data_IF_375436353477
#
_entry.id   IF_375436353477
#
_cell.length_a   1.000
_cell.length_b   1.000
_cell.length_c   1.000
_cell.angle_alpha   90.00
_cell.angle_beta   90.00
_cell.angle_gamma   90.00
#
_symmetry.space_group_name_H-M   'P 1'
#
loop_
_entity.id
_entity.type
_entity.pdbx_description
1 polymer ?
#
# COMPACT_ATOMS: atom_id res chain seq x y z
N UNK A 1 -45.26 -5.12 -16.73
CA UNK A 1 -43.82 -5.90 -17.06
C UNK A 1 -44.36 -6.07 -18.78
N UNK A 2 -44.15 -6.34 -19.75
CA UNK A 2 -44.19 -6.70 -21.39
C UNK A 2 -44.23 -7.95 -20.91
N UNK A 3 -45.81 -8.38 -21.89
CA UNK A 3 -45.77 -9.99 -22.28
C UNK A 3 -45.00 -10.42 -22.80
N UNK A 4 -44.36 -11.60 -22.52
CA UNK A 4 -43.84 -12.89 -23.34
C UNK A 4 -44.44 -13.93 -24.13
N UNK A 5 -44.50 -13.97 -25.16
CA UNK A 5 -44.91 -14.71 -26.77
C UNK A 5 -46.70 -14.62 -26.91
N UNK A 6 -46.79 -13.20 -26.27
CA UNK A 6 -48.58 -13.08 -26.96
C UNK A 6 -49.73 -13.39 -25.17
N UNK A 7 -48.76 -14.75 -24.36
CA UNK A 7 -49.72 -14.34 -23.27
C UNK A 7 -50.18 -13.41 -22.48
N UNK A 8 -50.85 -13.14 -21.97
CA UNK A 8 -51.03 -12.50 -20.59
C UNK A 8 -50.65 -12.80 -19.69
N UNK A 9 -50.06 -11.49 -19.02
CA UNK A 9 -49.53 -11.70 -17.35
C UNK A 9 -50.06 -12.40 -16.85
N UNK A 10 -49.96 -13.92 -16.58
CA UNK A 10 -50.57 -14.52 -15.66
C UNK A 10 -51.19 -13.81 -14.02
N UNK A 11 -50.16 -13.02 -13.47
CA UNK A 11 -50.05 -13.00 -12.44
C UNK A 11 -50.81 -11.51 -11.95
N UNK A 12 -51.60 -10.51 -13.18
CA UNK A 12 -52.29 -9.57 -13.36
C UNK A 12 -53.79 -9.91 -12.39
N UNK A 13 -54.08 -10.99 -12.22
CA UNK A 13 -55.58 -10.83 -11.43
C UNK A 13 -55.02 -11.62 -9.84
N UNK A 14 -55.25 -10.99 -8.58
CA UNK A 14 -55.40 -11.33 -7.08
C UNK A 14 -55.93 -12.83 -6.94
N UNK A 15 -55.34 -13.29 -6.58
CA UNK A 15 -56.13 -15.16 -6.20
C UNK A 15 -56.69 -14.83 -4.59
N UNK A 16 -56.36 -13.43 -4.30
CA UNK A 16 -57.60 -13.11 -2.81
C UNK A 16 -58.85 -12.25 -3.79
N UNK A 17 -58.98 -12.52 -4.81
CA UNK A 17 -60.55 -11.93 -5.54
C UNK A 17 -61.94 -12.87 -4.57
N UNK A 18 -62.16 -12.07 -3.18
CA UNK A 18 -63.30 -12.75 -2.15
C UNK A 18 -64.39 -13.19 -3.19
N UNK A 19 -64.98 -12.68 -4.59
CA UNK A 19 -65.71 -13.29 -5.04
C UNK A 19 -65.30 -14.24 -6.25
N UNK A 20 -63.95 -15.01 -6.21
CA UNK A 20 -64.01 -16.12 -7.55
C UNK A 20 -64.23 -17.66 -6.33
N UNK A 21 -64.91 -18.50 -6.96
CA UNK A 21 -65.14 -19.64 -6.90
C UNK A 21 -63.94 -20.70 -6.22
N UNK A 22 -64.26 -21.46 -5.56
CA UNK A 22 -62.79 -22.20 -5.28
C UNK A 22 -62.28 -22.74 -6.42
N UNK A 23 -63.35 -23.61 -7.39
CA UNK A 23 -62.81 -23.95 -9.00
C UNK A 23 -61.37 -22.85 -9.84
N UNK A 24 -62.30 -21.48 -9.87
CA UNK A 24 -61.92 -20.60 -10.04
C UNK A 24 -60.12 -20.21 -9.49
N UNK A 25 -59.91 -20.47 -8.10
CA UNK A 25 -58.77 -20.42 -7.81
C UNK A 25 -58.14 -21.25 -7.83
N UNK A 26 -58.84 -22.40 -7.47
CA UNK A 26 -56.98 -23.56 -8.20
C UNK A 26 -56.87 -23.87 -9.71
N UNK A 27 -57.44 -23.24 -10.55
CA UNK A 27 -57.45 -22.75 -12.12
C UNK A 27 -56.36 -21.76 -12.00
N UNK A 28 -56.48 -20.36 -11.50
CA UNK A 28 -55.65 -19.50 -11.21
C UNK A 28 -53.72 -20.14 -10.86
N UNK A 29 -54.00 -20.61 -9.36
CA UNK A 29 -52.93 -21.25 -8.82
C UNK A 29 -51.82 -22.14 -9.59
N UNK A 30 -52.68 -23.22 -10.57
CA UNK A 30 -52.14 -24.06 -11.95
C UNK A 30 -51.85 -22.78 -12.92
N UNK A 31 -52.20 -21.85 -13.22
CA UNK A 31 -51.88 -21.12 -14.02
C UNK A 31 -49.98 -19.99 -13.90
N UNK A 32 -50.41 -20.22 -12.27
CA UNK A 32 -49.50 -19.28 -11.68
C UNK A 32 -47.93 -20.53 -11.26
N UNK A 33 -47.86 -21.58 -11.07
CA UNK A 33 -47.09 -22.88 -10.89
C UNK A 33 -46.54 -22.89 -12.44
N UNK A 34 -47.15 -22.74 -13.72
CA UNK A 34 -46.78 -23.12 -15.14
C UNK A 34 -45.89 -21.66 -15.28
N UNK A 35 -46.41 -20.60 -14.98
CA UNK A 35 -45.37 -19.54 -15.40
C UNK A 35 -44.22 -19.50 -14.68
N UNK A 36 -44.42 -19.52 -13.10
CA UNK A 36 -42.88 -20.18 -12.38
C UNK A 36 -41.82 -20.99 -13.02
N UNK A 37 -42.50 -22.25 -13.44
CA UNK A 37 -41.78 -23.28 -14.07
C UNK A 37 -41.52 -22.91 -15.58
N UNK A 38 -41.62 -21.97 -16.15
CA UNK A 38 -41.31 -20.96 -17.21
C UNK A 38 -40.16 -20.33 -17.20
N UNK A 39 -39.90 -19.69 -16.12
CA UNK A 39 -38.96 -18.34 -15.20
C UNK A 39 -39.86 -17.09 -15.18
N UNK A 40 -40.71 -17.03 -14.83
CA UNK A 40 -41.40 -15.97 -14.95
C UNK A 40 -41.27 -15.55 -13.34
N UNK A 41 -40.40 -14.18 -12.53
CA UNK A 41 -40.96 -14.62 -11.09
C UNK A 41 -42.63 -13.37 -10.90
N UNK A 42 -42.51 -13.73 -9.62
CA UNK A 42 -43.93 -13.25 -9.50
C UNK A 42 -44.02 -11.88 -8.85
N UNK A 43 -44.90 -11.01 -8.90
CA UNK A 43 -44.68 -9.82 -7.69
C UNK A 43 -44.61 -10.11 -6.31
N UNK A 44 -44.04 -9.72 -5.39
CA UNK A 44 -44.43 -9.46 -3.84
C UNK A 44 -45.82 -9.27 -3.40
N UNK A 45 -46.69 -8.95 -3.92
CA UNK A 45 -47.89 -8.90 -3.75
C UNK A 45 -48.63 -10.54 -3.73
N UNK A 46 -48.18 -10.85 -4.92
CA UNK A 46 -48.43 -12.73 -4.75
C UNK A 46 -48.03 -13.95 -3.91
N UNK A 47 -47.16 -13.13 -3.22
CA UNK A 47 -46.88 -13.47 -1.96
C UNK A 47 -46.97 -13.58 -0.81
N UNK A 48 -47.88 -12.44 -0.66
CA UNK A 48 -48.63 -12.63 0.41
C UNK A 48 -49.59 -12.88 0.30
N UNK A 49 -50.69 -12.90 -0.65
CA UNK A 49 -51.67 -13.53 -0.90
C UNK A 49 -51.51 -15.16 -0.89
N UNK A 50 -50.43 -16.08 -1.74
CA UNK A 50 -50.03 -17.18 -1.60
C UNK A 50 -50.39 -17.50 0.03
N UNK A 51 -49.19 -16.79 0.73
CA UNK A 51 -49.51 -17.29 2.27
C UNK A 51 -50.59 -17.14 2.94
N UNK A 52 -51.76 -16.48 2.58
CA UNK A 52 -52.82 -16.11 3.13
C UNK A 52 -53.85 -17.29 2.66
N UNK A 53 -53.74 -18.12 1.43
CA UNK A 53 -54.51 -19.16 1.19
C UNK A 53 -54.25 -20.54 1.78
N UNK A 54 -52.94 -21.15 2.23
CA UNK A 54 -52.59 -22.20 2.82
C UNK A 54 -53.40 -22.29 3.96
N UNK A 55 -53.49 -20.87 4.54
CA UNK A 55 -54.17 -21.52 5.84
C UNK A 55 -55.67 -21.48 6.13
N UNK A 56 -56.12 -21.21 4.32
CA UNK A 56 -58.00 -21.73 4.53
C UNK A 56 -58.46 -22.78 3.82
N UNK A 57 -59.75 -22.86 4.57
CA UNK A 57 -60.69 -24.26 4.32
C UNK A 57 -61.06 -24.28 2.96
N UNK A 58 -60.62 -22.84 2.17
CA UNK A 58 -61.30 -22.76 0.94
C UNK A 58 -60.87 -23.80 -0.21
N UNK A 59 -59.46 -24.31 -0.46
CA UNK A 59 -59.31 -25.28 -1.04
C UNK A 59 -58.93 -26.62 -0.99
N UNK A 60 -59.11 -27.21 -2.21
CA UNK A 60 -58.98 -28.77 -1.89
C UNK A 60 -57.66 -29.05 -1.26
N UNK A 61 -57.44 -30.34 -0.96
CA UNK A 61 -56.08 -30.73 -0.39
C UNK A 61 -55.07 -30.97 -1.07
N UNK A 62 -55.60 -31.51 -2.77
CA UNK A 62 -54.18 -31.17 -3.62
C UNK A 62 -53.99 -29.93 -3.91
N UNK A 63 -55.20 -28.87 -4.44
CA UNK A 63 -54.96 -27.50 -4.38
C UNK A 63 -53.55 -26.65 -3.26
N UNK A 64 -54.09 -27.05 -1.98
CA UNK A 64 -53.27 -26.60 -0.63
C UNK A 64 -51.81 -27.22 -1.09
N UNK A 65 -51.54 -28.72 -1.61
CA UNK A 65 -49.80 -29.00 -1.73
C UNK A 65 -49.74 -27.97 -2.72
N UNK A 66 -50.30 -27.77 -4.23
CA UNK A 66 -49.55 -27.23 -5.31
C UNK A 66 -49.15 -25.99 -4.96
N UNK A 67 -50.06 -25.13 -3.91
CA UNK A 67 -49.87 -23.88 -3.35
C UNK A 67 -48.59 -23.80 -2.36
N UNK A 68 -48.52 -24.87 -1.97
CA UNK A 68 -47.43 -25.06 -0.74
C UNK A 68 -46.28 -25.25 -1.62
N UNK A 69 -46.43 -25.87 -2.51
CA UNK A 69 -45.36 -26.42 -3.41
C UNK A 69 -44.83 -25.26 -4.64
N UNK A 70 -46.01 -24.29 -4.62
CA UNK A 70 -45.65 -23.20 -5.46
C UNK A 70 -44.63 -22.21 -4.74
N UNK A 71 -45.00 -22.07 -3.06
CA UNK A 71 -44.31 -21.23 -2.25
C UNK A 71 -43.20 -21.75 -1.98
N UNK A 72 -42.97 -22.85 -2.16
CA UNK A 72 -41.55 -23.79 -2.05
C UNK A 72 -40.54 -23.25 -3.19
N UNK A 73 -41.49 -23.62 -4.41
CA UNK A 73 -40.63 -23.21 -5.27
C UNK A 73 -40.02 -21.00 -5.43
N UNK A 74 -40.72 -20.62 -5.49
CA UNK A 74 -40.34 -19.32 -5.38
C UNK A 74 -39.68 -18.98 -4.11
N UNK A 75 -40.18 -19.72 -2.96
CA UNK A 75 -39.07 -19.50 -2.10
C UNK A 75 -38.10 -20.59 -2.37
N UNK A 76 -37.60 -20.75 -3.68
CA UNK A 76 -36.16 -21.15 -3.65
C UNK A 76 -35.14 -20.11 -3.34
N UNK A 77 -34.22 -20.94 -1.88
CA UNK A 77 -33.09 -19.84 -1.29
C UNK A 77 -32.17 -19.69 -2.39
N UNK A 78 -32.28 -18.00 -2.90
CA UNK A 78 -31.26 -17.61 -3.47
C UNK A 78 -30.15 -17.10 -2.40
N UNK A 79 -29.10 -18.06 -3.03
CA UNK A 79 -27.80 -17.94 -2.00
C UNK A 79 -27.25 -16.47 -2.18
N UNK A 80 -26.34 -15.97 -0.94
CA UNK A 80 -26.14 -14.94 -0.95
C UNK A 80 -25.27 -13.96 -2.43
N UNK A 81 -25.33 -12.79 -2.13
CA UNK A 81 -23.95 -12.17 -2.97
C UNK A 81 -23.52 -11.36 -2.64
N UNK A 82 -21.99 -11.53 -2.86
CA UNK A 82 -20.93 -10.36 -2.84
C UNK A 82 -21.07 -9.28 -3.36
N UNK A 83 -21.63 -8.14 -2.68
CA UNK A 83 -21.65 -6.64 -3.24
C UNK A 83 -20.01 -6.04 -2.85
N UNK A 84 -19.31 -5.66 -2.05
CA UNK A 84 -17.87 -5.19 -1.98
C UNK A 84 -17.02 -5.16 -2.97
N UNK A 85 -16.39 -4.20 -3.01
CA UNK A 85 -15.40 -4.28 -3.78
C UNK A 85 -15.58 -4.53 -5.58
N UNK A 86 -16.61 -4.24 -5.45
CA UNK A 86 -17.66 -4.72 -7.02
C UNK A 86 -18.48 -6.14 -7.42
N UNK A 87 -18.08 -6.87 -6.42
CA UNK A 87 -18.89 -8.31 -6.48
C UNK A 87 -18.57 -9.03 -7.86
N UNK A 88 -18.75 -10.11 -7.91
CA UNK A 88 -18.60 -11.11 -8.96
C UNK A 88 -17.06 -12.04 -8.87
N UNK A 89 -16.77 -12.74 -10.05
CA UNK A 89 -15.50 -13.42 -9.62
C UNK A 89 -14.04 -13.26 -8.68
N UNK A 90 -13.72 -11.85 -9.17
CA UNK A 90 -12.82 -11.21 -8.93
C UNK A 90 -12.49 -9.67 -8.43
N UNK A 91 -11.62 -9.04 -7.72
CA UNK A 91 -11.39 -7.70 -7.57
C UNK A 91 -10.06 -7.38 -7.34
N UNK A 92 -9.49 -6.50 -7.87
CA UNK A 92 -8.31 -6.03 -7.53
C UNK A 92 -7.94 -4.84 -6.18
N UNK A 93 -7.50 -4.81 -5.52
CA UNK A 93 -7.19 -3.69 -4.16
C UNK A 93 -5.81 -3.15 -4.29
N UNK A 94 -5.22 -1.82 -4.10
CA UNK A 94 -4.16 -1.60 -3.69
C UNK A 94 -4.53 -1.27 -2.39
N UNK A 95 -3.17 -1.14 -0.82
CA UNK A 95 -3.27 -0.65 0.02
C UNK A 95 -1.94 -0.35 -0.14
N UNK A 96 -1.60 0.83 1.17
CA UNK A 96 -0.32 1.05 2.07
C UNK A 96 0.18 -0.18 2.73
N UNK A 97 1.19 -0.15 2.86
CA UNK A 97 2.30 -1.25 3.85
C UNK A 97 1.48 -1.08 5.18
N UNK A 98 1.92 -1.78 5.86
CA UNK A 98 1.39 -1.44 7.53
C UNK A 98 0.02 -1.17 7.90
N UNK A 99 -0.69 -1.62 6.79
CA UNK A 99 -2.40 -1.55 6.94
C UNK A 99 -3.11 -3.14 6.73
N UNK A 100 -3.30 -3.48 8.00
CA UNK A 100 -4.17 -4.65 8.54
C UNK A 100 -5.19 -4.79 7.84
N UNK A 101 -6.31 -3.68 7.93
CA UNK A 101 -7.42 -4.35 7.38
C UNK A 101 -7.44 -3.99 6.10
N UNK A 102 -7.70 -4.91 5.36
CA UNK A 102 -7.52 -4.84 3.66
C UNK A 102 -9.55 -4.19 3.25
N UNK A 103 -10.78 -5.00 3.84
CA UNK A 103 -11.68 -4.11 3.17
C UNK A 103 -12.72 -5.10 4.28
N UNK A 104 -14.09 -4.70 4.36
CA UNK A 104 -15.13 -5.31 4.85
C UNK A 104 -15.78 -5.78 3.40
N UNK A 105 -15.91 -7.30 3.46
CA UNK A 105 -16.96 -7.90 2.70
C UNK A 105 -18.40 -7.78 3.13
N UNK A 106 -18.86 -7.45 2.13
CA UNK A 106 -20.09 -7.18 2.46
C UNK A 106 -21.31 -8.30 1.36
N UNK A 107 -22.23 -8.46 1.87
CA UNK A 107 -22.88 -9.59 0.80
C UNK A 107 -24.51 -9.30 1.18
N UNK A 108 -25.34 -9.57 0.15
CA UNK A 108 -26.86 -9.51 -0.14
C UNK A 108 -27.34 -10.71 0.17
N UNK A 109 -28.46 -11.31 0.90
CA UNK A 109 -29.04 -12.26 0.61
C UNK A 109 -30.37 -11.54 0.49
N UNK A 110 -31.34 -11.84 -0.73
CA UNK A 110 -32.60 -11.24 -0.73
C UNK A 110 -33.85 -11.76 -0.66
N UNK A 111 -33.37 -13.51 -0.11
CA UNK A 111 -34.32 -14.18 0.21
C UNK A 111 -34.23 -15.35 0.69
N UNK A 112 -33.48 -15.00 2.03
CA UNK A 112 -33.65 -15.96 3.55
C UNK A 112 -35.59 -16.64 3.30
N UNK A 113 -35.45 -17.82 3.30
CA UNK A 113 -36.75 -18.61 3.52
C UNK A 113 -37.02 -18.41 5.14
N UNK A 114 -36.11 -18.12 6.06
CA UNK A 114 -36.33 -18.46 7.58
C UNK A 114 -36.58 -16.73 7.83
N UNK A 115 -36.12 -16.35 7.94
CA UNK A 115 -35.76 -14.74 8.10
C UNK A 115 -34.41 -14.84 9.05
N UNK A 116 -33.96 -15.66 9.31
CA UNK A 116 -32.72 -15.99 10.47
C UNK A 116 -31.40 -16.09 10.06
N UNK A 117 -31.34 -15.87 8.79
CA UNK A 117 -30.23 -16.16 7.85
C UNK A 117 -29.17 -15.34 8.46
N UNK A 118 -27.75 -16.05 8.99
CA UNK A 118 -27.03 -14.96 9.47
C UNK A 118 -25.54 -15.35 8.74
N UNK A 119 -25.13 -14.22 7.92
CA UNK A 119 -24.06 -14.30 6.73
C UNK A 119 -23.06 -14.90 7.78
N UNK A 120 -22.15 -15.96 7.23
CA UNK A 120 -20.89 -16.47 7.68
C UNK A 120 -20.03 -16.28 6.63
N UNK A 121 -18.84 -15.39 7.43
CA UNK A 121 -17.57 -15.04 6.22
C UNK A 121 -16.61 -16.23 6.27
N UNK A 122 -16.00 -16.20 5.38
CA UNK A 122 -15.01 -17.25 5.82
C UNK A 122 -13.47 -16.71 4.65
N UNK A 123 -12.53 -17.31 4.46
CA UNK A 123 -11.01 -17.39 3.73
C UNK A 123 -11.05 -18.44 3.18
N UNK A 124 -11.45 -19.25 2.44
CA UNK A 124 -11.26 -20.55 1.76
C UNK A 124 -10.27 -20.90 0.40
N UNK A 125 -9.77 -19.92 0.19
CA UNK A 125 -8.32 -20.31 -0.61
C UNK A 125 -7.15 -19.33 -0.94
N UNK A 126 -6.96 -18.94 -1.99
CA UNK A 126 -5.67 -18.11 -2.38
C UNK A 126 -4.44 -18.79 -2.32
N UNK A 127 -3.41 -18.29 -2.98
CA UNK A 127 -1.62 -18.92 -2.77
C UNK A 127 -1.31 -18.74 -1.60
N UNK A 128 -1.89 -17.36 -1.05
CA UNK A 128 -1.49 -16.30 0.44
C UNK A 128 -2.88 -16.28 1.38
N UNK A 129 -3.52 -17.48 1.38
CA UNK A 129 -4.68 -17.56 2.38
C UNK A 129 -4.69 -17.37 3.95
N UNK A 130 -3.18 -18.42 3.85
CA UNK A 130 -2.76 -18.82 5.56
C UNK A 130 -2.28 -17.28 6.12
N UNK A 131 -2.25 -15.85 5.39
CA UNK A 131 -1.82 -14.78 5.36
C UNK A 131 -2.88 -13.48 6.15
N UNK A 132 -4.16 -14.55 5.99
CA UNK A 132 -5.38 -13.24 6.24
C UNK A 132 -6.19 -14.44 7.37
N UNK A 133 -7.46 -13.28 7.74
CA UNK A 133 -8.25 -13.66 8.71
C UNK A 133 -9.42 -12.81 8.48
N UNK A 134 -10.64 -13.41 8.47
CA UNK A 134 -11.87 -12.41 8.06
C UNK A 134 -12.90 -12.86 9.50
N UNK A 135 -13.00 -11.83 10.62
CA UNK A 135 -14.41 -11.84 11.42
C UNK A 135 -15.61 -11.91 10.52
N UNK A 136 -16.35 -12.10 11.99
CA UNK A 136 -18.31 -12.32 11.70
C UNK A 136 -18.62 -11.19 11.16
N UNK A 137 -18.01 -9.73 11.16
CA UNK A 137 -18.69 -8.71 10.73
C UNK A 137 -18.05 -8.65 8.76
N UNK A 138 -17.33 -9.84 8.77
CA UNK A 138 -16.82 -9.44 7.23
C UNK A 138 -15.31 -8.67 7.14
N UNK A 139 -14.87 -8.42 8.23
CA UNK A 139 -13.72 -7.33 8.12
C UNK A 139 -12.36 -8.78 7.93
N UNK A 140 -12.10 -8.33 6.78
CA UNK A 140 -10.63 -9.01 6.44
C UNK A 140 -9.29 -8.46 6.46
N UNK A 141 -8.28 -9.08 6.92
CA UNK A 141 -7.24 -8.79 7.47
C UNK A 141 -5.96 -9.49 7.20
N UNK A 142 -4.93 -8.60 6.94
CA UNK A 142 -3.82 -9.42 7.05
C UNK A 142 -3.72 -9.73 8.80
N UNK A 143 -2.79 -10.80 9.28
CA UNK A 143 -2.53 -11.82 10.29
C UNK A 143 -1.03 -10.98 10.94
N UNK A 144 -0.55 -10.27 10.04
CA UNK A 144 0.96 -9.42 10.13
C UNK A 144 0.71 -8.62 8.90
N UNK A 145 0.68 -7.02 9.94
CA UNK A 145 0.76 -5.81 8.21
C UNK A 145 1.52 -6.12 7.61
N UNK A 146 1.67 -5.87 6.21
CA UNK A 146 2.64 -6.47 5.21
C UNK A 146 3.80 -5.27 5.28
N UNK A 147 4.98 -5.61 4.60
CA UNK A 147 5.97 -4.57 5.33
C UNK A 147 6.25 -4.63 2.83
N UNK A 148 6.76 -3.61 2.76
CA UNK A 148 6.89 -3.77 1.08
C UNK A 148 8.20 -4.03 0.55
N UNK A 149 9.42 -3.56 2.08
CA UNK A 149 10.41 -4.07 1.68
C UNK A 149 10.68 -5.68 2.14
N UNK A 150 10.20 -6.52 3.17
CA UNK A 150 10.10 -7.80 3.21
C UNK A 150 9.13 -8.64 3.20
N UNK A 151 8.35 -8.58 1.75
CA UNK A 151 7.35 -9.46 1.31
C UNK A 151 7.24 -10.77 1.65
N UNK A 152 5.91 -11.17 2.30
CA UNK A 152 5.58 -12.94 2.38
C UNK A 152 4.95 -13.09 1.31
N UNK A 153 5.38 -14.08 0.75
CA UNK A 153 4.92 -14.45 -0.66
C UNK A 153 6.05 -13.72 -1.85
N UNK A 154 6.23 -13.17 -1.54
CA UNK A 154 7.65 -12.60 -2.73
C UNK A 154 7.68 -11.66 -3.48
N UNK A 155 6.47 -10.63 -4.21
CA UNK A 155 6.41 -10.10 -4.86
C UNK A 155 5.09 -8.82 -4.74
N UNK A 156 5.07 -8.55 -3.22
CA UNK A 156 4.23 -7.58 -2.58
C UNK A 156 2.67 -7.67 -3.78
N UNK A 157 2.19 -8.91 -4.06
CA UNK A 157 1.12 -9.01 -4.68
C UNK A 157 0.16 -10.02 -3.91
N UNK A 158 -0.50 -10.06 -3.10
CA UNK A 158 -1.35 -10.88 -2.24
C UNK A 158 -3.00 -11.47 -2.65
N UNK A 159 -3.07 -13.07 -3.24
CA UNK A 159 -4.35 -13.57 -3.98
C UNK A 159 -5.02 -14.54 -2.60
N UNK A 160 -5.94 -14.13 -2.56
CA UNK A 160 -6.80 -14.79 -1.15
C UNK A 160 -8.26 -14.47 -1.68
N UNK A 161 -9.20 -16.07 -1.38
CA UNK A 161 -10.64 -16.03 -1.62
C UNK A 161 -11.61 -15.94 -0.42
N UNK A 162 -12.22 -15.02 -0.66
CA UNK A 162 -13.10 -15.22 0.87
C UNK A 162 -14.57 -15.92 0.08
N UNK A 163 -15.23 -16.66 1.16
CA UNK A 163 -16.68 -16.79 0.97
C UNK A 163 -17.68 -16.11 1.57
N UNK A 164 -18.54 -16.10 1.35
CA UNK A 164 -19.79 -16.18 2.04
C UNK A 164 -21.12 -17.15 1.76
N UNK A 165 -21.54 -18.13 3.34
CA UNK A 165 -22.79 -18.32 3.65
C UNK A 165 -23.63 -18.06 3.89
N UNK A 166 -24.93 -18.25 3.68
CA UNK A 166 -26.23 -17.55 4.51
C UNK A 166 -26.65 -18.71 5.66
N UNK A 167 -26.02 -20.57 5.67
CA UNK A 167 -26.39 -21.02 6.74
C UNK A 167 -26.92 -22.66 5.75
N UNK A 168 -27.19 -22.01 4.33
CA UNK A 168 -27.44 -23.11 3.39
C UNK A 168 -26.62 -23.88 2.88
N UNK A 169 -26.20 -24.97 1.95
CA UNK A 169 -25.46 -25.33 0.61
C UNK A 169 -25.30 -24.00 -0.42
N UNK A 170 -25.97 -22.97 0.03
CA UNK A 170 -25.30 -21.72 -1.25
C UNK A 170 -24.31 -20.74 -0.79
N UNK A 171 -23.50 -20.89 -1.87
CA UNK A 171 -22.26 -19.43 -1.52
C UNK A 171 -22.02 -18.73 -2.55
N UNK A 172 -21.55 -17.32 -2.14
CA UNK A 172 -20.66 -17.06 -3.13
C UNK A 172 -19.36 -17.01 -2.89
N UNK A 173 -18.48 -16.90 -3.96
CA UNK A 173 -17.15 -16.31 -3.39
C UNK A 173 -16.36 -15.43 -4.82
N UNK A 174 -15.50 -14.68 -3.72
CA UNK A 174 -14.57 -13.45 -4.39
C UNK A 174 -13.15 -14.03 -4.51
N UNK A 175 -12.47 -13.92 -5.46
CA UNK A 175 -11.04 -14.11 -5.63
C UNK A 175 -10.68 -12.50 -5.35
N UNK A 176 -9.59 -12.05 -4.33
CA UNK A 176 -8.88 -10.62 -3.70
C UNK A 176 -7.65 -10.86 -4.73
N UNK A 177 -7.08 -9.78 -5.20
CA UNK A 177 -5.70 -9.58 -5.74
C UNK A 177 -5.29 -8.12 -4.80
N UNK A 178 -4.10 -8.41 -3.64
CA UNK A 178 -4.16 -6.99 -2.68
C UNK A 178 -2.29 -6.47 -3.62
N UNK A 179 -2.19 -5.69 -4.00
CA UNK A 179 -0.95 -5.05 -4.19
C UNK A 179 -0.22 -3.61 -3.30
N UNK A 180 0.13 -4.23 -2.43
CA UNK A 180 1.03 -3.51 -1.42
C UNK A 180 1.68 -2.07 -2.35
N UNK A 181 1.33 -0.99 -1.83
CA UNK A 181 2.44 0.31 -2.36
C UNK A 181 3.20 0.79 -1.86
N UNK A 182 4.45 0.84 -1.44
CA UNK A 182 5.70 1.09 -1.37
C UNK A 182 5.49 2.80 -0.05
N UNK A 183 5.59 2.96 1.21
CA UNK A 183 5.79 3.95 1.73
C UNK A 183 7.24 4.62 1.90
N UNK A 184 7.27 5.83 1.85
CA UNK A 184 8.80 6.04 2.24
C UNK A 184 8.55 6.20 3.99
N UNK A 185 8.89 5.04 4.80
CA UNK A 185 8.91 4.56 5.71
C UNK A 185 10.02 4.09 6.65
N UNK A 186 11.29 3.80 5.53
CA UNK A 186 12.47 3.17 5.69
C UNK A 186 13.62 4.37 5.79
N UNK A 187 14.77 4.69 6.72
CA UNK A 187 15.64 5.60 6.89
C UNK A 187 16.57 5.14 6.23
N UNK A 188 16.76 5.77 4.85
CA UNK A 188 18.61 5.77 4.68
C UNK A 188 19.87 5.43 5.51
N UNK A 189 20.28 4.60 5.17
CA UNK A 189 21.58 3.87 5.88
C UNK A 189 23.01 4.95 5.19
N UNK A 190 24.49 5.29 5.56
CA UNK A 190 25.39 5.79 5.02
C UNK A 190 26.10 4.63 5.03
N UNK A 191 26.70 3.78 4.22
CA UNK A 191 27.60 2.70 3.87
C UNK A 191 28.65 3.29 3.54
N UNK A 192 29.30 4.73 3.54
CA UNK A 192 30.95 4.97 3.45
C UNK A 192 31.45 5.12 4.89
N UNK A 193 32.45 5.03 4.73
CA UNK A 193 33.64 4.70 5.65
C UNK A 193 33.68 6.42 6.71
N UNK A 194 33.25 5.50 7.86
CA UNK A 194 33.28 7.02 8.88
C UNK A 194 34.46 7.89 9.02
N UNK A 195 35.43 7.10 8.26
CA UNK A 195 37.22 7.80 8.19
C UNK A 195 37.87 7.60 6.38
N UNK A 196 38.36 9.25 6.91
CA UNK A 196 39.54 8.89 5.66
C UNK A 196 40.77 10.02 5.80
N UNK A 197 41.95 9.17 4.56
CA UNK A 197 43.06 10.18 4.79
C UNK A 197 43.34 10.69 3.72
N UNK A 198 43.16 11.88 3.36
CA UNK A 198 44.00 12.62 2.26
C UNK A 198 44.88 12.51 2.17
N UNK A 199 46.06 12.91 1.23
CA UNK A 199 47.26 14.24 0.96
C UNK A 199 46.57 15.39 0.94
N UNK A 200 47.54 16.24 1.57
CA UNK A 200 47.62 17.60 1.84
C UNK A 200 47.66 18.37 0.20
N UNK A 201 47.17 20.13 0.44
CA UNK A 201 47.24 20.30 -1.57
C UNK A 201 45.74 20.01 -2.49
N UNK A 202 45.07 19.37 -1.62
CA UNK A 202 44.15 18.83 -2.53
C UNK A 202 42.80 18.85 -1.72
N UNK A 203 41.81 19.51 -2.53
CA UNK A 203 39.90 19.28 -2.08
C UNK A 203 39.37 18.30 -2.21
N UNK A 204 39.50 17.07 -3.09
CA UNK A 204 38.53 15.88 -3.10
C UNK A 204 39.05 15.02 -1.86
N UNK A 205 37.61 14.71 -0.96
CA UNK A 205 37.87 14.23 0.21
C UNK A 205 37.38 12.79 0.19
N UNK A 206 35.94 12.53 -0.44
CA UNK A 206 35.55 11.06 -0.53
C UNK A 206 33.74 11.29 -1.38
N UNK A 207 33.62 10.54 -1.67
CA UNK A 207 32.00 10.46 -1.82
C UNK A 207 30.99 9.33 -0.49
N UNK A 208 30.46 10.29 -0.04
CA UNK A 208 29.82 9.65 1.21
C UNK A 208 28.47 8.63 0.02
N UNK A 209 28.45 7.79 0.44
CA UNK A 209 27.23 6.59 -0.18
C UNK A 209 26.23 6.17 0.97
N UNK A 210 25.02 5.70 0.42
CA UNK A 210 24.30 5.34 1.38
C UNK A 210 23.25 4.21 0.84
N UNK A 211 22.26 3.59 1.14
CA UNK A 211 21.29 2.68 0.84
C UNK A 211 20.15 2.94 1.48
N UNK A 212 19.01 2.95 0.46
CA UNK A 212 17.67 2.96 1.16
C UNK A 212 16.77 1.86 0.82
N UNK A 213 16.14 1.18 1.70
CA UNK A 213 15.39 -0.09 1.38
C UNK A 213 13.96 0.64 0.36
N UNK A 214 14.03 1.48 0.35
CA UNK A 214 12.06 1.61 0.21
C UNK A 214 12.73 2.29 -1.24
N UNK A 215 11.66 2.12 -2.27
CA UNK A 215 11.63 2.73 -3.93
C UNK A 215 11.18 3.73 -4.44
N UNK A 216 10.47 4.51 -3.23
CA UNK A 216 10.25 6.01 -3.26
C UNK A 216 10.89 6.77 -2.32
N UNK A 217 11.05 7.96 -2.71
CA UNK A 217 12.04 9.10 -1.84
C UNK A 217 13.62 8.73 -2.42
N UNK A 218 13.66 9.60 -2.87
CA UNK A 218 15.15 10.10 -3.78
C UNK A 218 15.89 10.61 -2.45
N UNK A 219 16.89 10.02 -1.88
CA UNK A 219 18.15 10.67 -1.38
C UNK A 219 18.82 11.60 -1.59
N UNK A 220 18.85 12.48 -0.76
CA UNK A 220 19.62 13.22 -1.03
C UNK A 220 20.80 13.61 0.15
N UNK A 221 21.86 14.28 0.38
CA UNK A 221 23.16 14.46 0.94
C UNK A 221 23.34 15.81 1.08
N UNK A 222 23.82 15.87 2.62
CA UNK A 222 23.83 17.53 3.07
C UNK A 222 25.10 17.07 3.81
N UNK A 223 25.26 18.44 4.54
CA UNK A 223 26.38 18.36 5.26
C UNK A 223 25.71 19.21 6.52
N UNK A 224 25.42 18.51 7.58
CA UNK A 224 24.33 18.66 8.91
C UNK A 224 25.15 19.40 10.16
N UNK A 225 26.42 19.35 10.04
CA UNK A 225 27.20 19.65 11.63
C UNK A 225 28.87 19.63 11.45
N UNK A 226 29.24 18.93 12.40
CA UNK A 226 30.80 19.28 12.92
C UNK A 226 31.04 20.27 13.02
N UNK A 227 32.48 20.30 13.78
CA UNK A 227 33.47 21.44 14.10
C UNK A 227 34.04 22.22 13.26
N UNK A 228 34.29 20.96 12.09
CA UNK A 228 34.83 22.07 10.91
C UNK A 228 34.02 22.29 9.49
N UNK A 229 32.23 22.05 9.65
CA UNK A 229 31.37 22.01 8.78
C UNK A 229 31.27 23.00 7.64
N UNK A 230 31.98 24.61 7.90
CA UNK A 230 32.16 25.75 7.07
C UNK A 230 33.12 25.30 5.93
N UNK A 231 34.01 24.25 6.33
CA UNK A 231 35.55 24.09 5.65
C UNK A 231 35.35 23.32 4.30
N UNK A 232 34.10 22.91 4.52
CA UNK A 232 33.49 21.37 3.75
C UNK A 232 32.23 21.95 3.23
N UNK A 233 32.00 21.50 1.56
CA UNK A 233 30.88 21.10 0.82
C UNK A 233 30.64 20.08 0.29
N UNK A 234 29.22 19.38 0.10
CA UNK A 234 28.46 18.50 -0.56
C UNK A 234 27.88 18.80 -1.37
N UNK A 235 27.76 17.88 -2.84
CA UNK A 235 27.29 17.74 -3.79
C UNK A 235 25.81 17.21 -3.53
N UNK A 236 24.69 17.49 -3.16
CA UNK A 236 23.72 17.24 -2.97
C UNK A 236 22.96 15.40 -3.32
N UNK A 237 23.21 15.79 -4.49
CA UNK A 237 23.13 14.32 -5.93
C UNK A 237 24.12 13.32 -5.86
N UNK A 238 25.30 13.36 -5.60
CA UNK A 238 25.87 12.64 -5.43
C UNK A 238 26.74 12.42 -4.59
N UNK A 239 26.56 13.19 -3.38
CA UNK A 239 27.33 12.79 -2.13
C UNK A 239 28.87 13.15 -2.26
N UNK A 240 29.10 13.78 -3.07
CA UNK A 240 31.05 13.90 -3.38
C UNK A 240 31.07 15.40 -2.45
N UNK A 241 32.09 14.73 -1.58
CA UNK A 241 32.41 15.68 -0.27
C UNK A 241 33.82 16.82 -0.82
N UNK A 242 33.80 17.67 -0.52
CA UNK A 242 35.01 18.14 -0.66
C UNK A 242 35.84 19.55 0.19
N UNK A 243 36.87 20.07 0.56
CA UNK A 243 37.14 21.01 1.20
C UNK A 243 37.10 22.08 0.33
N UNK A 244 36.17 23.23 0.72
CA UNK A 244 36.28 25.11 0.23
C UNK A 244 37.42 25.36 -0.36
N UNK A 245 38.69 25.33 0.40
CA UNK A 245 40.06 25.82 0.13
C UNK A 245 40.82 24.11 0.71
N UNK A 246 41.89 24.00 0.01
CA UNK A 246 42.68 22.92 0.49
C UNK A 246 43.56 23.01 1.40
N UNK A 247 43.32 22.03 1.95
CA UNK A 247 44.59 22.22 3.76
C UNK A 247 45.73 21.73 3.29
N UNK A 248 46.81 22.66 3.97
CA UNK A 248 47.99 22.26 4.48
C UNK A 248 48.29 21.82 5.38
N UNK A 249 49.18 20.85 5.37
CA UNK A 249 49.75 19.86 6.88
C UNK A 249 50.25 20.67 7.51
N UNK A 250 51.36 21.66 7.23
CA UNK A 250 51.81 22.59 7.83
C UNK A 250 51.66 23.94 8.61
N UNK A 251 50.02 24.26 7.71
CA UNK A 251 49.39 25.09 7.97
C UNK A 251 48.10 24.79 8.91
N UNK A 252 47.82 24.32 10.01
CA UNK A 252 47.13 23.87 11.27
C UNK A 252 45.57 24.58 10.80
N UNK A 253 44.60 23.98 10.27
CA UNK A 253 43.23 24.57 9.71
C UNK A 253 41.89 24.12 10.32
N UNK A 254 42.21 23.34 10.95
CA UNK A 254 40.74 22.40 11.58
C UNK A 254 40.34 23.25 13.44
N UNK A 255 39.31 23.27 13.34
CA UNK A 255 38.62 23.78 14.25
C UNK A 255 39.68 23.54 16.03
N UNK A 256 39.89 22.35 15.87
CA UNK A 256 40.76 21.16 17.05
C UNK A 256 42.56 22.12 17.08
N UNK A 257 42.84 22.78 15.89
CA UNK A 257 44.52 22.87 16.03
C UNK A 257 45.30 21.76 15.42
N UNK A 258 44.66 20.85 14.43
CA UNK A 258 44.99 19.64 14.24
C UNK A 258 45.00 19.62 12.72
N UNK A 259 45.91 18.32 12.02
CA UNK A 259 45.35 18.06 10.84
C UNK A 259 44.10 16.82 10.69
N UNK A 260 43.19 16.69 11.71
CA UNK A 260 42.26 16.01 11.71
C UNK A 260 40.81 16.82 11.85
N UNK A 261 40.14 16.89 10.77
CA UNK A 261 38.95 17.64 10.45
C UNK A 261 37.69 16.65 10.59
N UNK A 262 36.54 17.35 11.79
CA UNK A 262 35.24 16.94 12.03
C UNK A 262 34.31 17.23 11.33
N UNK A 263 33.49 16.72 10.26
CA UNK A 263 32.31 17.25 9.48
C UNK A 263 30.99 15.78 9.75
N UNK A 264 29.59 16.65 9.78
CA UNK A 264 28.49 15.48 9.83
C UNK A 264 27.91 15.63 8.76
N UNK A 265 28.01 14.70 7.68
CA UNK A 265 27.20 14.01 6.72
C UNK A 265 25.69 13.73 6.78
N UNK A 266 24.86 13.61 6.34
CA UNK A 266 23.24 13.21 6.45
C UNK A 266 22.67 12.72 5.09
N UNK A 267 22.70 11.88 4.82
CA UNK A 267 21.90 11.35 4.01
C UNK A 267 20.17 11.31 4.38
N UNK A 268 19.40 11.71 3.45
CA UNK A 268 17.90 12.04 3.68
C UNK A 268 16.95 11.58 2.67
N UNK A 269 15.61 10.82 2.94
CA UNK A 269 15.06 10.73 1.73
C UNK A 269 13.68 12.08 1.55
N UNK A 270 14.09 12.49 2.30
CA UNK A 270 12.84 13.59 2.56
C UNK A 270 12.13 13.15 3.81
N UNK A 271 11.75 12.46 4.27
CA UNK A 271 11.30 12.31 5.70
C UNK A 271 12.16 11.68 6.71
N UNK A 272 12.78 10.53 6.35
CA UNK A 272 14.16 10.37 7.31
C UNK A 272 14.66 10.37 7.04
N UNK A 273 16.03 10.36 7.87
CA UNK A 273 17.55 10.31 7.72
C UNK A 273 18.58 9.60 8.37
N UNK A 274 19.80 9.34 7.75
CA UNK A 274 21.27 9.08 8.66
C UNK A 274 22.06 10.18 8.94
N UNK A 275 22.48 9.58 10.02
CA UNK A 275 24.04 10.98 10.06
C UNK A 275 25.04 10.45 10.27
N UNK A 276 26.21 10.62 9.81
CA UNK A 276 27.81 10.15 10.61
C UNK A 276 28.41 11.26 10.53
N UNK A 277 28.88 11.32 11.25
CA UNK A 277 30.12 11.55 11.91
C UNK A 277 31.52 11.59 11.02
N UNK A 278 32.20 11.96 10.02
CA UNK A 278 32.95 11.89 9.21
C UNK A 278 34.57 12.32 9.74
N UNK A 279 35.84 11.95 9.80
CA UNK A 279 36.85 12.27 10.06
C UNK A 279 37.76 12.06 9.30
N UNK A 280 38.45 13.26 9.25
CA UNK A 280 39.28 13.42 7.62
C UNK A 280 40.11 13.85 8.19
N UNK A 281 41.32 13.26 8.26
CA UNK A 281 42.64 13.36 8.00
C UNK A 281 43.90 13.72 6.62
N UNK A 282 44.60 14.95 7.00
CA UNK A 282 45.29 14.88 6.18
C UNK A 282 46.93 14.59 6.44
N UNK A 283 47.05 13.97 5.54
CA UNK A 283 48.93 13.75 5.46
C UNK A 283 49.60 14.65 4.74
N UNK A 284 50.79 15.15 5.24
CA UNK A 284 51.75 15.34 5.02
C UNK A 284 52.57 14.97 3.70
N UNK A 285 52.67 15.82 2.61
CA UNK A 285 53.49 15.54 1.36
C UNK A 285 54.20 16.52 1.36
N UNK A 286 55.33 16.05 1.27
CA UNK A 286 57.03 16.69 1.21
C UNK A 286 56.73 17.47 0.33
N UNK A 287 56.80 18.98 0.87
CA UNK A 287 57.01 19.97 -0.65
C UNK A 287 58.70 20.43 -0.36
N UNK A 288 58.90 20.85 -1.03
CA UNK A 288 60.66 21.44 -1.50
C UNK A 288 60.90 22.40 -0.64
N UNK A 289 62.61 22.21 -0.22
CA UNK A 289 62.04 23.74 1.21
C UNK A 289 61.51 24.82 0.22
N UNK A 290 60.65 26.03 1.12
CA UNK A 290 60.16 27.20 0.65
C UNK A 290 60.92 28.11 0.58
N UNK A 291 61.67 28.50 -0.85
CA UNK A 291 63.01 29.45 -1.11
C UNK A 291 62.42 30.99 -0.03
N UNK A 292 63.13 30.91 0.51
CA UNK A 292 62.54 32.45 1.14
C UNK A 292 62.74 33.56 0.24
N UNK A 293 61.71 34.39 0.08
CA UNK A 293 60.92 35.37 -0.75
C UNK A 293 62.56 35.88 -1.26
N UNK A 294 62.79 35.90 -2.27
CA UNK A 294 64.06 36.97 -2.97
C UNK A 294 64.20 38.08 -2.21
N UNK A 295 64.73 38.13 -1.14
CA UNK A 295 65.29 39.39 -0.83
C UNK A 295 66.32 40.21 -1.88
N UNK A 296 65.47 41.16 -2.42
CA UNK A 296 65.76 41.90 -3.65
C UNK A 296 66.72 42.81 -3.25
N UNK A 297 68.40 42.39 -3.23
CA UNK A 297 69.44 43.30 -2.75
C UNK A 297 69.41 44.20 -3.65
N UNK A 298 68.99 45.42 -4.26
CA UNK A 298 69.09 46.35 -5.00
C UNK A 298 70.69 46.70 -4.73
N UNK A 299 71.66 46.20 -5.33
CA UNK A 299 72.86 46.97 -5.31
C UNK A 299 73.27 47.84 -6.10
N UNK A 300 73.08 49.54 -5.55
CA UNK A 300 72.80 50.94 -5.98
C UNK A 300 74.57 50.84 -6.33
N UNK A 301 75.10 50.23 -7.14
CA UNK A 301 76.85 50.09 -7.27
C UNK A 301 76.78 51.43 -8.09
N UNK A 302 77.29 52.42 -7.72
CA UNK A 302 77.87 53.56 -8.15
C UNK A 302 78.86 53.00 -8.70
N UNK A 303 79.59 53.05 -9.79
CA UNK A 303 81.23 52.96 -10.06
C UNK A 303 81.95 54.15 -9.49
N UNK A 304 82.73 54.10 -8.14
CA UNK A 304 83.45 54.54 -7.64
C UNK A 304 83.60 53.97 -6.05
N UNK A 305 84.98 53.79 -5.77
CA UNK A 305 85.00 52.72 -4.71
C UNK A 305 84.60 53.98 -3.86
N UNK A 306 84.09 53.76 -2.22
CA UNK A 306 84.67 53.18 -1.24
C UNK A 306 83.58 52.71 -0.46
N UNK A 307 83.97 51.21 0.40
CA UNK A 307 83.38 50.55 1.56
C UNK A 307 81.57 50.48 1.81
N UNK A 308 81.25 49.50 1.44
CA UNK A 308 79.73 49.06 1.06
C UNK A 308 79.71 48.40 2.54
N UNK A 309 79.13 49.47 3.50
CA UNK A 309 78.58 48.67 4.97
C UNK A 309 77.24 48.06 4.89
N UNK A 310 77.20 46.71 5.14
CA UNK A 310 75.99 46.35 5.07
C UNK A 310 75.29 46.53 6.43
N UNK A 311 73.59 47.79 6.51
CA UNK A 311 72.75 47.80 7.16
C UNK A 311 71.85 46.50 7.41
N UNK A 312 72.02 45.59 7.85
CA UNK A 312 70.81 44.81 8.28
C UNK A 312 69.64 45.37 9.74
N UNK A 313 68.37 45.65 8.88
CA UNK A 313 67.52 46.33 10.04
C UNK A 313 66.39 45.04 9.96
#
# INVERSE_FOLDING_TARGET
MPSINGLTNPFENSILNSNLSQLEKEKQITNYNNAISQGYEPPVEVLEEIAALIGSDVLSPEATDRLQLLQDQIMAEIGPVITSNGGGEAAALILDEGTSLVTTVTALDNYSLNGTDSLTFSVVGGADAGLFSIDANGNLTFNAPPDYEAPVGGDNVYDVVVQVNDGSTLLDTQTLQITIADLNDTAPVITSAASVTIDENTTAVTTVTSTDADTVGTVTYAISGGADELLFSIDPATGTISFVDAPDFEALGSAAGTNVYDVQVTASDGIQSDVQNLSVSVADVSEGPLLPATFGVTFNGAAGGDRAGIYVS
#
